data_IF_515189550232
#
_entry.id   IF_515189550232
#
_cell.length_a   1.000
_cell.length_b   1.000
_cell.length_c   1.000
_cell.angle_alpha   90.00
_cell.angle_beta   90.00
_cell.angle_gamma   90.00
#
_symmetry.space_group_name_H-M   'P 1'
#
loop_
_entity.id
_entity.type
_entity.pdbx_description
1 polymer ?
#
# COMPACT_ATOMS: atom_id res chain seq x y z
N UNK A 1 -18.61 -9.66 2.03
CA UNK A 1 -18.45 -8.82 0.67
C UNK A 1 -20.24 -8.64 0.76
N UNK A 2 -20.93 -8.22 0.83
CA UNK A 2 -22.36 -7.28 1.04
C UNK A 2 -22.21 -6.67 -0.08
N UNK A 3 -22.69 -6.83 -1.43
CA UNK A 3 -23.26 -6.19 -2.40
C UNK A 3 -24.60 -6.93 -2.98
N UNK A 4 -25.50 -6.06 -2.68
CA UNK A 4 -27.36 -6.45 -3.25
C UNK A 4 -26.63 -5.33 -4.48
N UNK A 5 -27.07 -6.56 -5.55
CA UNK A 5 -27.32 -5.64 -6.78
C UNK A 5 -28.21 -4.91 -6.61
N UNK A 6 -28.07 -3.72 -7.51
CA UNK A 6 -28.93 -2.30 -7.20
C UNK A 6 -29.23 -1.30 -6.61
N UNK A 7 -28.85 -1.57 -5.08
CA UNK A 7 -28.89 -0.32 -4.15
C UNK A 7 -27.79 0.39 -3.22
N UNK A 8 -27.91 1.34 -3.23
CA UNK A 8 -27.24 2.36 -3.53
C UNK A 8 -26.84 2.86 -1.97
N UNK A 9 -25.62 2.24 -1.24
CA UNK A 9 -25.28 2.33 -0.13
C UNK A 9 -26.07 3.20 0.83
N UNK A 10 -26.37 4.38 0.40
CA UNK A 10 -27.49 6.00 0.79
C UNK A 10 -28.74 5.05 1.53
N UNK A 11 -29.65 4.32 0.21
CA UNK A 11 -30.82 3.59 0.34
C UNK A 11 -30.75 2.41 1.65
N UNK A 12 -29.65 1.84 1.58
CA UNK A 12 -29.43 0.53 2.44
C UNK A 12 -29.32 1.27 4.19
N UNK A 13 -28.58 2.60 4.31
CA UNK A 13 -28.51 3.25 5.44
C UNK A 13 -29.86 3.27 5.78
N UNK A 14 -30.83 4.28 4.83
CA UNK A 14 -31.82 4.59 5.38
C UNK A 14 -32.87 3.50 5.50
N UNK A 15 -32.86 2.90 4.61
CA UNK A 15 -33.67 1.28 4.82
C UNK A 15 -33.24 0.53 6.32
N UNK A 16 -32.35 0.86 6.93
CA UNK A 16 -31.85 -0.61 8.20
C UNK A 16 -32.34 0.37 9.29
N UNK A 17 -33.10 -0.47 10.02
CA UNK A 17 -33.21 0.26 11.56
C UNK A 17 -32.60 1.07 12.34
N UNK A 18 -32.37 1.47 13.13
CA UNK A 18 -31.43 2.26 13.55
C UNK A 18 -30.39 1.14 14.89
N UNK A 19 -31.36 0.54 15.15
CA UNK A 19 -31.15 -0.67 16.77
C UNK A 19 -30.05 -1.66 15.59
N UNK A 20 -30.52 -1.78 14.59
CA UNK A 20 -29.51 -3.34 13.49
C UNK A 20 -28.40 -2.62 12.85
N UNK A 21 -28.26 -1.21 12.55
CA UNK A 21 -27.12 -0.28 12.22
C UNK A 21 -26.58 -0.23 13.59
N UNK A 22 -26.76 0.29 14.67
CA UNK A 22 -26.01 0.22 15.84
C UNK A 22 -25.37 -0.80 16.31
N UNK A 23 -26.65 -2.09 16.70
CA UNK A 23 -25.61 -3.41 16.61
C UNK A 23 -24.36 -4.18 15.62
N UNK A 24 -24.34 -3.61 14.47
CA UNK A 24 -23.29 -3.48 13.66
C UNK A 24 -22.08 -3.39 13.43
N UNK A 25 -22.43 -2.20 13.40
CA UNK A 25 -21.06 -0.60 13.81
C UNK A 25 -20.46 -1.13 15.40
N UNK A 26 -21.36 -1.84 16.63
CA UNK A 26 -21.07 -2.36 17.63
C UNK A 26 -20.17 -3.60 16.90
N UNK A 27 -20.49 -4.22 16.44
CA UNK A 27 -19.85 -5.68 16.40
C UNK A 27 -18.84 -5.32 14.63
N UNK A 28 -18.52 -4.41 14.43
CA UNK A 28 -17.12 -3.79 13.46
C UNK A 28 -16.19 -3.26 14.79
N UNK A 29 -16.73 -2.88 15.69
CA UNK A 29 -15.67 -1.71 16.18
C UNK A 29 -15.25 -3.42 17.30
N UNK A 30 -16.39 -4.18 17.96
CA UNK A 30 -15.48 -5.13 18.79
C UNK A 30 -15.02 -6.33 17.85
N UNK A 31 -14.86 -6.38 16.19
CA UNK A 31 -14.14 -7.26 15.71
C UNK A 31 -13.07 -6.36 15.16
N UNK A 32 -12.73 -5.41 15.55
CA UNK A 32 -11.59 -4.56 15.37
C UNK A 32 -10.88 -4.36 17.21
N UNK A 33 -11.80 -4.50 17.83
CA UNK A 33 -10.89 -4.57 19.70
C UNK A 33 -10.55 -6.09 19.47
N UNK A 34 -10.83 -7.01 18.94
CA UNK A 34 -10.59 -8.42 19.10
C UNK A 34 -9.22 -8.74 18.79
N UNK A 35 -8.97 -7.42 17.36
CA UNK A 35 -7.29 -7.80 17.10
C UNK A 35 -6.52 -7.19 18.17
N UNK A 36 -6.99 -6.25 18.69
CA UNK A 36 -5.60 -5.63 20.23
C UNK A 36 -6.02 -6.32 21.09
N UNK A 37 -6.77 -7.33 21.25
CA UNK A 37 -6.81 -8.23 22.19
C UNK A 37 -5.90 -9.72 22.05
N UNK A 38 -4.55 -9.59 22.31
CA UNK A 38 -3.70 -10.30 21.52
C UNK A 38 -3.83 -11.55 22.24
N UNK A 39 -4.40 -12.77 22.41
CA UNK A 39 -4.69 -14.37 21.79
C UNK A 39 -3.18 -14.70 21.58
N UNK A 40 -2.85 -14.33 20.45
CA UNK A 40 -1.70 -15.04 19.64
C UNK A 40 -0.18 -15.18 20.31
N UNK A 41 0.83 -15.90 19.64
CA UNK A 41 1.91 -15.22 20.42
C UNK A 41 2.60 -14.21 20.37
N UNK A 42 2.83 -13.56 21.28
CA UNK A 42 3.38 -12.05 21.78
C UNK A 42 4.04 -11.63 20.42
N UNK A 43 3.92 -10.45 20.18
CA UNK A 43 4.02 -9.80 18.53
C UNK A 43 5.58 -9.29 18.91
N UNK A 44 6.61 -9.77 18.26
CA UNK A 44 7.92 -9.37 18.69
C UNK A 44 7.83 -7.65 18.43
N UNK A 45 8.84 -6.90 19.38
CA UNK A 45 8.65 -5.47 19.52
C UNK A 45 9.75 -5.12 17.81
N UNK A 46 9.88 -5.97 17.37
CA UNK A 46 10.52 -5.44 16.03
C UNK A 46 9.66 -5.13 14.89
N UNK A 47 8.71 -6.61 14.99
CA UNK A 47 7.37 -6.72 14.27
C UNK A 47 6.42 -5.41 14.52
N UNK A 48 6.11 -5.09 15.67
CA UNK A 48 5.24 -3.77 16.02
C UNK A 48 6.39 -2.65 15.24
N UNK A 49 7.15 -2.33 15.42
CA UNK A 49 7.49 -1.23 14.76
C UNK A 49 7.59 -1.39 13.07
N UNK A 50 7.97 -2.24 12.39
CA UNK A 50 7.49 -2.30 11.10
C UNK A 50 6.41 -2.26 10.56
N UNK A 51 5.45 -2.87 11.60
CA UNK A 51 3.72 -2.41 11.30
C UNK A 51 3.56 -1.06 11.59
N UNK A 52 3.83 -0.09 11.92
CA UNK A 52 3.93 0.82 12.87
C UNK A 52 4.41 1.89 11.98
N UNK A 53 5.80 2.16 11.51
CA UNK A 53 6.70 2.50 11.27
C UNK A 53 7.54 2.12 10.03
N UNK A 54 6.94 1.28 9.19
CA UNK A 54 7.36 0.92 8.36
C UNK A 54 8.26 1.02 7.46
N UNK A 55 8.30 2.50 6.85
CA UNK A 55 9.32 3.83 5.93
C UNK A 55 10.29 3.89 7.28
N UNK A 56 10.55 4.06 8.44
CA UNK A 56 11.55 4.86 9.04
C UNK A 56 12.72 3.15 9.03
N UNK A 57 11.84 2.39 9.67
CA UNK A 57 12.24 1.14 9.79
C UNK A 57 13.33 0.73 8.56
N UNK A 58 12.59 0.48 7.37
CA UNK A 58 13.12 0.57 5.77
C UNK A 58 14.39 1.69 5.79
N UNK A 59 13.98 2.62 5.89
CA UNK A 59 15.46 3.44 6.38
C UNK A 59 16.60 3.48 6.75
N UNK A 60 16.89 2.70 7.96
CA UNK A 60 17.33 2.35 8.94
C UNK A 60 18.30 1.06 8.35
N UNK A 61 17.52 0.28 7.91
CA UNK A 61 17.57 -1.30 7.66
C UNK A 61 18.49 -1.07 6.04
N UNK A 62 18.17 0.27 5.42
CA UNK A 62 18.69 0.78 4.07
C UNK A 62 20.29 1.18 4.10
N UNK A 63 19.91 2.40 5.21
CA UNK A 63 21.71 2.94 5.60
C UNK A 63 22.26 1.84 6.41
N UNK A 64 22.24 1.02 6.63
CA UNK A 64 22.94 0.04 8.05
C UNK A 64 23.45 -1.30 7.13
N UNK A 65 22.01 -1.80 5.92
CA UNK A 65 22.57 -3.55 5.93
C UNK A 65 22.16 -3.29 4.40
N UNK A 66 22.23 -2.23 3.83
CA UNK A 66 21.13 -2.91 2.54
C UNK A 66 22.68 -2.18 1.54
N UNK A 67 23.08 -2.88 0.55
CA UNK A 67 24.03 -2.59 -0.42
C UNK A 67 22.99 -1.42 -1.64
N UNK A 68 23.33 -0.48 -1.91
CA UNK A 68 22.18 0.38 -2.81
C UNK A 68 22.78 0.18 -4.17
N UNK A 69 23.95 -0.70 -4.53
CA UNK A 69 24.11 -0.83 -6.10
C UNK A 69 22.82 -2.04 -6.21
N UNK A 70 22.28 -2.66 -5.26
CA UNK A 70 21.34 -3.64 -5.75
C UNK A 70 19.83 -3.21 -6.08
N UNK A 71 19.52 -1.70 -5.99
CA UNK A 71 18.61 -0.90 -5.72
C UNK A 71 18.66 -0.39 -7.94
N UNK A 72 19.71 -0.24 -8.25
CA UNK A 72 20.19 0.29 -9.60
C UNK A 72 20.11 -1.32 -10.39
N UNK A 73 20.25 -2.44 -9.79
CA UNK A 73 20.23 -3.58 -10.48
C UNK A 73 18.72 -4.02 -11.03
N UNK A 74 18.11 -3.79 -10.04
CA UNK A 74 17.04 -3.88 -9.99
C UNK A 74 16.13 -2.52 -10.60
N UNK A 75 16.27 -1.57 -10.95
CA UNK A 75 16.33 -0.47 -11.87
C UNK A 75 16.15 -0.85 -13.35
N UNK A 76 17.64 -1.77 -13.35
CA UNK A 76 17.88 -1.88 -14.87
C UNK A 76 16.82 -3.06 -15.16
N UNK A 77 16.87 -3.90 -14.41
CA UNK A 77 16.08 -5.41 -14.67
C UNK A 77 14.50 -4.81 -14.93
N UNK A 78 13.97 -3.89 -14.35
CA UNK A 78 12.50 -3.40 -14.84
C UNK A 78 12.54 -2.69 -15.66
N UNK A 79 13.17 -1.67 -15.76
CA UNK A 79 13.62 -1.29 -17.17
C UNK A 79 13.40 -2.18 -18.38
N UNK A 80 14.25 -3.48 -18.53
CA UNK A 80 14.39 -4.50 -19.49
C UNK A 80 13.00 -4.86 -19.81
N UNK A 81 12.32 -5.69 -18.46
CA UNK A 81 11.00 -6.29 -18.53
C UNK A 81 9.95 -4.83 -19.23
N UNK A 82 10.00 -3.39 -19.12
CA UNK A 82 9.17 -2.71 -19.78
C UNK A 82 9.30 -2.71 -21.15
N UNK A 83 11.10 -2.55 -21.80
CA UNK A 83 11.23 -2.94 -22.85
C UNK A 83 10.34 -4.19 -23.94
N UNK A 84 10.64 -4.98 -23.26
CA UNK A 84 10.47 -6.66 -23.67
C UNK A 84 8.70 -6.21 -23.55
N UNK A 85 8.15 -5.75 -22.75
CA UNK A 85 6.80 -5.61 -23.08
C UNK A 85 5.95 -4.70 -24.24
N UNK A 86 7.03 -3.31 -24.16
CA UNK A 86 6.96 -2.23 -25.32
C UNK A 86 6.89 -3.27 -26.48
N UNK A 87 8.01 -3.97 -26.91
CA UNK A 87 8.15 -4.86 -27.97
C UNK A 87 6.77 -6.28 -28.55
N UNK A 88 6.67 -6.41 -27.54
CA UNK A 88 5.59 -7.70 -27.05
C UNK A 88 4.26 -7.33 -27.92
N UNK A 89 3.79 -5.71 -27.10
CA UNK A 89 2.35 -5.07 -27.77
C UNK A 89 2.80 -4.91 -29.06
N UNK A 90 4.31 -3.99 -29.65
CA UNK A 90 4.51 -3.46 -31.31
C UNK A 90 3.87 -4.56 -31.93
N UNK A 91 4.90 -6.27 -31.83
CA UNK A 91 5.06 -7.09 -32.70
C UNK A 91 3.21 -7.97 -32.48
N UNK A 92 2.39 -7.51 -31.81
CA UNK A 92 1.64 -8.45 -31.74
C UNK A 92 0.52 -8.76 -32.42
N UNK A 93 0.44 -10.14 -33.08
CA UNK A 93 -0.51 -10.30 -34.23
C UNK A 93 -1.89 -10.48 -34.20
N UNK A 94 -2.47 -10.38 -32.64
CA UNK A 94 -3.69 -10.95 -32.26
C UNK A 94 -4.39 -9.50 -31.60
N UNK A 95 -3.71 -8.53 -31.32
CA UNK A 95 -4.08 -7.20 -31.15
C UNK A 95 -4.23 -5.68 -31.98
N UNK A 96 -5.48 -5.74 -32.33
CA UNK A 96 -5.89 -4.77 -33.16
C UNK A 96 -5.36 -2.99 -32.73
N UNK A 97 -4.97 -2.30 -33.56
CA UNK A 97 -4.12 -1.00 -33.40
C UNK A 97 -4.35 -0.80 -32.25
N UNK A 98 -5.86 -0.06 -32.19
CA UNK A 98 -6.08 1.25 -31.35
C UNK A 98 -6.37 0.31 -29.97
N UNK A 99 -5.99 -0.68 -29.81
CA UNK A 99 -5.33 -1.49 -28.48
C UNK A 99 -3.88 -1.49 -28.23
N UNK A 100 -2.91 -1.48 -29.55
CA UNK A 100 -1.97 -2.04 -29.14
C UNK A 100 -1.37 -0.28 -28.64
N UNK A 101 -2.02 0.85 -29.26
CA UNK A 101 -1.41 2.17 -28.93
C UNK A 101 -2.08 2.41 -27.44
N UNK A 102 -2.93 2.44 -26.82
CA UNK A 102 -3.50 1.94 -25.53
C UNK A 102 -2.57 1.55 -24.68
N UNK A 103 -1.67 0.35 -25.11
CA UNK A 103 -1.19 -0.56 -24.23
C UNK A 103 0.48 -0.16 -24.23
N UNK A 104 0.64 -0.09 -25.05
CA UNK A 104 1.97 1.52 -25.58
C UNK A 104 1.70 2.30 -24.20
N UNK A 105 1.23 3.19 -24.57
CA UNK A 105 0.62 4.30 -23.52
C UNK A 105 0.25 3.99 -22.48
N UNK A 106 0.18 3.04 -21.74
CA UNK A 106 -0.28 2.56 -20.25
C UNK A 106 1.41 2.22 -20.24
N UNK A 107 2.03 1.43 -20.44
CA UNK A 107 3.32 1.36 -20.55
C UNK A 107 4.63 2.28 -19.79
N UNK A 108 4.31 3.19 -21.00
CA UNK A 108 4.96 4.43 -21.00
C UNK A 108 4.66 5.32 -20.12
N UNK A 109 3.17 5.60 -19.42
CA UNK A 109 3.19 6.01 -18.16
C UNK A 109 2.94 5.22 -17.04
N UNK A 110 3.79 4.13 -16.97
CA UNK A 110 3.78 3.37 -15.62
C UNK A 110 4.97 3.86 -14.76
N UNK A 111 4.64 4.44 -13.81
CA UNK A 111 5.55 4.62 -12.52
C UNK A 111 6.48 3.32 -12.12
N UNK A 112 7.16 3.53 -11.69
CA UNK A 112 8.06 2.55 -10.69
C UNK A 112 8.44 2.69 -9.24
N UNK A 113 8.60 1.98 -8.40
CA UNK A 113 9.82 2.24 -6.98
C UNK A 113 10.77 1.16 -7.25
N UNK A 114 11.68 1.02 -6.84
CA UNK A 114 12.19 -0.38 -6.78
C UNK A 114 13.36 0.22 -5.03
N UNK A 115 12.95 -1.23 -4.41
CA UNK A 115 12.90 -1.12 -2.76
C UNK A 115 12.96 0.20 -2.14
N UNK A 116 13.57 1.09 -2.40
CA UNK A 116 13.84 2.61 -1.37
C UNK A 116 13.80 3.85 -2.29
N UNK A 117 12.98 4.60 -2.10
CA UNK A 117 12.60 6.00 -2.42
C UNK A 117 13.68 6.70 -2.75
N UNK A 118 14.48 7.24 -3.22
CA UNK A 118 15.74 8.54 -2.55
C UNK A 118 15.29 9.77 -1.72
N UNK A 119 14.29 9.72 -2.29
CA UNK A 119 13.14 10.95 -1.18
C UNK A 119 13.41 10.98 0.25
N UNK A 120 13.26 9.78 0.70
CA UNK A 120 13.60 8.98 2.41
C UNK A 120 14.92 9.58 2.76
N UNK A 121 15.74 9.82 2.27
CA UNK A 121 17.21 9.94 2.35
C UNK A 121 17.39 11.37 3.52
N UNK A 122 16.68 12.55 2.92
CA UNK A 122 16.54 14.17 3.63
C UNK A 122 16.71 13.93 5.05
N UNK A 123 17.26 14.84 5.66
CA UNK A 123 17.27 14.70 7.57
C UNK A 123 15.45 15.19 7.50
N UNK A 124 14.91 14.86 8.37
CA UNK A 124 13.50 15.23 8.91
C UNK A 124 12.45 14.54 7.35
N UNK A 125 13.10 14.06 6.53
CA UNK A 125 11.66 12.99 5.19
C UNK A 125 11.41 12.66 5.57
N UNK A 126 10.80 12.07 6.48
CA UNK A 126 9.59 10.99 7.36
C UNK A 126 9.07 12.10 8.81
N UNK A 127 9.57 13.05 9.22
CA UNK A 127 9.09 13.26 10.47
C UNK A 127 7.41 13.54 10.19
N UNK A 128 7.30 14.49 9.48
CA UNK A 128 5.89 14.72 9.06
C UNK A 128 4.62 13.31 9.27
N UNK A 129 5.25 12.24 8.57
CA UNK A 129 4.25 11.57 8.26
C UNK A 129 4.23 10.46 10.04
N UNK A 130 5.13 10.48 10.95
CA UNK A 130 5.19 10.23 11.85
C UNK A 130 4.66 10.93 13.21
N UNK A 131 4.68 12.51 12.88
CA UNK A 131 4.15 13.53 13.52
C UNK A 131 2.84 13.59 14.59
N UNK A 132 2.45 12.70 14.28
CA UNK A 132 0.58 11.86 14.85
C UNK A 132 1.04 11.26 16.16
N UNK A 133 1.67 9.97 15.70
CA UNK A 133 2.54 9.46 16.65
C UNK A 133 2.83 9.62 17.74
N UNK A 134 3.78 10.86 17.52
CA UNK A 134 4.84 11.38 18.31
C UNK A 134 3.78 11.95 19.19
N UNK A 135 2.78 12.81 18.84
CA UNK A 135 2.17 14.15 19.76
C UNK A 135 1.38 12.89 20.65
N UNK A 136 1.17 11.55 21.04
CA UNK A 136 0.08 10.54 21.29
C UNK A 136 1.11 9.79 22.31
N UNK A 137 2.46 9.68 22.04
CA UNK A 137 3.04 9.39 23.09
C UNK A 137 3.72 10.47 24.32
N UNK A 138 3.15 11.58 24.32
CA UNK A 138 3.90 12.68 25.40
C UNK A 138 2.54 13.22 25.83
N UNK A 139 1.08 13.39 25.02
CA UNK A 139 0.44 14.12 25.87
C UNK A 139 -1.40 13.15 25.46
N UNK A 140 -1.28 11.88 25.34
CA UNK A 140 -2.61 10.96 25.93
C UNK A 140 -2.50 10.63 27.39
#
# INVERSE_FOLDING_TARGET
MFTTQNDSLHQLILDTPPRTMANFLIMRVVQRAFELIDLGPRQSCIAFVIDKMGQAALRIFVRNFFKKENIKLGKELVESIIKAYLKMFENSSWLVQKTKDSAISKMKKMNYIVGYPDEFEAPGALDQLYDELVSCIFNC
#
